data_IF_812692490040
#
_entry.id   IF_812692490040
#
_cell.length_a   1.000
_cell.length_b   1.000
_cell.length_c   1.000
_cell.angle_alpha   90.00
_cell.angle_beta   90.00
_cell.angle_gamma   90.00
#
_symmetry.space_group_name_H-M   'P 1'
#
loop_
_entity.id
_entity.type
_entity.pdbx_description
1 polymer ?
#
# COMPACT_ATOMS: atom_id res chain seq x y z
N UNK A 1 -10.86 2.41 -37.99
CA UNK A 1 -9.60 2.74 -37.69
C UNK A 1 -9.23 3.50 -36.08
N UNK A 2 -9.80 2.76 -35.06
CA UNK A 2 -8.92 3.36 -33.45
C UNK A 2 -7.43 3.50 -33.51
N UNK A 3 -7.57 4.12 -32.93
CA UNK A 3 -6.04 4.66 -32.76
C UNK A 3 -5.78 3.25 -31.86
N UNK A 4 -4.63 2.89 -31.16
CA UNK A 4 -3.92 1.58 -30.69
C UNK A 4 -3.84 2.89 -29.50
N UNK A 5 -4.50 2.05 -28.30
CA UNK A 5 -4.27 2.98 -27.10
C UNK A 5 -2.87 3.29 -27.21
N UNK A 6 -2.03 4.07 -26.95
CA UNK A 6 -1.21 5.13 -26.95
C UNK A 6 -0.53 5.09 -25.95
N UNK A 7 -0.22 3.29 -25.46
CA UNK A 7 0.67 2.87 -24.27
C UNK A 7 1.76 3.82 -24.23
N UNK A 8 2.30 4.41 -23.02
CA UNK A 8 3.71 5.39 -23.22
C UNK A 8 4.13 4.18 -21.72
N UNK A 9 5.10 3.25 -21.96
CA UNK A 9 6.05 2.95 -20.89
C UNK A 9 6.96 4.27 -20.44
N UNK A 10 6.35 5.01 -19.74
CA UNK A 10 6.99 6.34 -19.34
C UNK A 10 8.09 6.92 -20.32
N UNK A 11 7.89 7.09 -21.87
CA UNK A 11 8.96 7.72 -22.64
C UNK A 11 10.05 6.85 -23.26
N UNK A 12 9.76 5.16 -22.99
CA UNK A 12 10.37 4.03 -24.03
C UNK A 12 10.08 3.97 -25.24
N UNK A 13 10.52 4.45 -25.96
CA UNK A 13 10.16 4.27 -27.44
C UNK A 13 10.48 2.95 -28.20
N UNK A 14 9.69 2.19 -29.06
CA UNK A 14 10.19 0.97 -29.66
C UNK A 14 9.59 -0.17 -28.94
N UNK A 15 9.18 -0.19 -27.73
CA UNK A 15 8.94 -1.46 -27.26
C UNK A 15 6.76 -1.19 -27.21
N UNK A 16 6.59 -2.60 -27.45
CA UNK A 16 5.15 -2.89 -27.85
C UNK A 16 4.61 -3.78 -26.25
N UNK A 17 4.07 -3.22 -25.43
CA UNK A 17 3.99 -3.43 -24.12
C UNK A 17 3.34 -5.11 -24.22
N UNK A 18 4.14 -5.63 -23.33
CA UNK A 18 3.34 -7.13 -23.06
C UNK A 18 2.31 -6.74 -22.13
N UNK A 19 0.54 -7.03 -22.26
CA UNK A 19 -0.44 -7.09 -22.07
C UNK A 19 -1.03 -8.17 -20.61
N UNK A 20 -0.97 -7.85 -19.21
CA UNK A 20 -1.53 -8.75 -18.35
C UNK A 20 -2.84 -8.69 -18.02
N UNK A 21 -3.50 -9.85 -17.42
CA UNK A 21 -4.67 -9.90 -16.68
C UNK A 21 -4.62 -10.58 -15.25
N UNK A 22 -5.33 -11.04 -14.96
CA UNK A 22 -5.37 -11.07 -13.19
C UNK A 22 -5.11 -12.95 -13.28
N UNK A 23 -5.00 -13.72 -14.48
CA UNK A 23 -5.03 -15.02 -14.67
C UNK A 23 -3.36 -15.09 -15.15
N UNK A 24 -2.85 -13.98 -15.59
CA UNK A 24 -1.29 -14.12 -16.02
C UNK A 24 -0.37 -13.50 -15.39
N UNK A 25 -0.90 -12.34 -14.57
CA UNK A 25 -0.16 -11.58 -13.98
C UNK A 25 0.82 -12.03 -12.91
N UNK A 26 0.69 -13.12 -12.25
CA UNK A 26 1.10 -13.73 -10.78
C UNK A 26 1.65 -14.03 -11.52
N UNK A 27 1.74 -15.82 -13.33
CA UNK A 27 3.06 -16.47 -13.41
C UNK A 27 4.27 -15.77 -14.06
N UNK A 28 3.32 -14.35 -14.62
CA UNK A 28 4.72 -13.39 -15.39
C UNK A 28 5.91 -12.84 -13.62
N UNK A 29 5.51 -12.61 -13.13
CA UNK A 29 5.84 -11.49 -11.70
C UNK A 29 6.71 -13.22 -11.15
N UNK A 30 5.88 -14.35 -10.96
CA UNK A 30 6.24 -15.50 -10.34
C UNK A 30 7.97 -16.16 -11.07
N UNK A 31 8.19 -15.81 -12.55
CA UNK A 31 8.93 -15.51 -13.40
C UNK A 31 9.67 -14.76 -13.43
N UNK A 32 9.73 -13.23 -13.23
CA UNK A 32 10.61 -12.07 -13.10
C UNK A 32 10.94 -12.59 -11.77
N UNK A 33 10.60 -12.60 -10.74
CA UNK A 33 11.27 -12.84 -9.53
C UNK A 33 12.52 -14.21 -9.73
N UNK A 34 12.59 -15.09 -10.16
CA UNK A 34 12.95 -16.21 -10.07
C UNK A 34 14.12 -16.27 -11.19
N UNK A 35 14.00 -15.28 -12.23
CA UNK A 35 14.89 -14.98 -13.26
C UNK A 35 14.65 -13.83 -14.21
N UNK A 36 15.30 -12.52 -13.16
CA UNK A 36 14.86 -10.95 -13.74
C UNK A 36 15.57 -11.25 -15.42
N UNK A 37 16.75 -12.03 -15.50
CA UNK A 37 17.73 -11.43 -16.85
C UNK A 37 17.06 -12.31 -17.76
N UNK A 38 15.97 -13.43 -17.74
CA UNK A 38 15.16 -13.92 -18.63
C UNK A 38 14.71 -12.88 -19.51
N UNK A 39 13.85 -11.77 -19.08
CA UNK A 39 13.60 -10.59 -20.05
C UNK A 39 12.65 -11.33 -20.73
N UNK A 40 11.62 -11.93 -20.71
CA UNK A 40 10.50 -12.77 -21.50
C UNK A 40 9.54 -11.67 -21.94
N UNK A 41 9.23 -10.73 -20.98
CA UNK A 41 7.82 -10.20 -21.55
C UNK A 41 8.47 -8.56 -21.49
N UNK A 42 9.89 -8.38 -21.51
CA UNK A 42 10.78 -6.75 -21.49
C UNK A 42 10.62 -6.44 -20.25
N UNK A 43 11.29 -5.45 -20.10
CA UNK A 43 11.20 -4.40 -18.91
C UNK A 43 10.04 -4.45 -17.81
N UNK A 44 10.12 -4.91 -16.72
CA UNK A 44 8.48 -4.86 -15.96
C UNK A 44 7.43 -3.70 -15.84
N UNK A 45 8.48 -2.67 -15.82
CA UNK A 45 7.67 -1.26 -15.78
C UNK A 45 6.89 -1.37 -17.80
N UNK A 46 7.21 -1.95 -17.90
CA UNK A 46 6.47 -1.39 -20.10
C UNK A 46 5.46 -2.56 -19.74
N UNK A 47 4.82 -3.27 -18.89
CA UNK A 47 4.18 -4.07 -18.67
C UNK A 47 2.48 -3.35 -18.77
N UNK A 48 1.79 -3.77 -19.54
CA UNK A 48 0.47 -3.67 -19.43
C UNK A 48 -0.57 -4.13 -18.67
N UNK A 49 -0.84 -3.69 -17.44
CA UNK A 49 -1.40 -4.04 -16.30
C UNK A 49 -3.32 -3.39 -16.55
N UNK A 50 -3.32 -3.03 -17.67
CA UNK A 50 -4.70 -2.12 -17.62
C UNK A 50 -5.62 -3.27 -17.45
N UNK A 51 -5.73 -4.77 -17.68
CA UNK A 51 -6.46 -5.27 -17.32
C UNK A 51 -6.54 -6.45 -16.06
N UNK A 52 -5.87 -5.66 -14.77
CA UNK A 52 -5.76 -6.14 -13.81
C UNK A 52 -6.18 -5.49 -12.94
N UNK A 53 -7.57 -6.58 -12.21
CA UNK A 53 -8.53 -5.99 -11.23
C UNK A 53 -7.59 -6.24 -9.73
N UNK A 54 -6.97 -7.07 -9.84
CA UNK A 54 -6.49 -8.25 -8.36
C UNK A 54 -4.89 -7.99 -8.42
N UNK A 55 -4.27 -6.93 -7.67
CA UNK A 55 -2.70 -7.05 -7.27
C UNK A 55 -2.53 -7.63 -5.78
N UNK A 56 -3.37 -8.37 -5.66
CA UNK A 56 -2.86 -8.78 -3.71
C UNK A 56 -1.73 -9.49 -3.95
N UNK A 57 -1.24 -9.71 -3.45
CA UNK A 57 0.52 -10.20 -2.50
C UNK A 57 1.06 -9.97 -4.34
N UNK A 58 1.06 -9.77 -5.44
CA UNK A 58 1.87 -9.99 -6.44
C UNK A 58 3.66 -9.60 -5.64
N UNK A 59 3.48 -9.08 -5.09
CA UNK A 59 5.48 -8.47 -4.83
C UNK A 59 5.42 -9.29 -3.04
N UNK A 60 4.61 -9.84 -2.46
CA UNK A 60 4.36 -10.42 -1.34
C UNK A 60 6.03 -11.43 -0.94
N UNK A 61 6.59 -11.03 -0.01
CA UNK A 61 7.88 -11.49 0.80
C UNK A 61 8.77 -11.52 -0.42
N UNK A 62 8.89 -10.86 -1.19
CA UNK A 62 9.88 -9.97 -2.20
C UNK A 62 11.14 -9.57 -2.40
N UNK A 63 12.04 -9.73 -0.73
CA UNK A 63 12.69 -9.04 -0.27
C UNK A 63 13.77 -8.23 -0.54
N UNK A 64 14.14 -8.47 -1.61
CA UNK A 64 15.21 -7.20 -2.81
C UNK A 64 14.48 -7.15 -4.03
N UNK A 65 13.45 -7.46 -4.35
CA UNK A 65 12.38 -6.04 -5.15
C UNK A 65 12.23 -4.88 -4.88
N UNK A 66 12.84 -3.97 -6.03
CA UNK A 66 12.94 -2.29 -6.10
C UNK A 66 12.61 -2.13 -7.54
N UNK A 67 12.41 -2.69 -8.46
CA UNK A 67 12.07 -2.09 -9.69
C UNK A 67 11.05 -1.44 -10.01
N UNK A 68 11.47 -0.18 -10.83
CA UNK A 68 10.45 0.94 -11.49
C UNK A 68 8.78 0.10 -11.56
N UNK A 69 7.92 0.75 -10.87
CA UNK A 69 6.63 0.00 -11.13
C UNK A 69 5.63 1.59 -11.66
N UNK A 70 6.49 2.72 -11.76
CA UNK A 70 4.92 4.03 -11.60
C UNK A 70 4.26 4.15 -13.49
N UNK A 71 4.73 3.52 -14.18
CA UNK A 71 3.92 3.30 -15.48
C UNK A 71 3.40 2.25 -15.21
N UNK A 72 2.43 1.30 -14.31
CA UNK A 72 2.11 0.57 -14.49
C UNK A 72 0.02 1.50 -14.13
N UNK A 73 -0.85 0.75 -15.56
CA UNK A 73 -1.98 1.07 -15.26
C UNK A 73 -3.03 0.67 -13.95
N UNK A 74 -3.63 1.11 -12.96
CA UNK A 74 -3.60 0.99 -11.97
C UNK A 74 -5.43 0.92 -11.74
N UNK A 75 -6.10 1.87 -13.07
CA UNK A 75 -7.28 2.32 -12.80
C UNK A 75 -8.16 1.27 -12.21
N UNK A 76 -8.21 0.14 -12.81
CA UNK A 76 -8.82 -1.07 -12.96
C UNK A 76 -8.70 -1.71 -11.59
N UNK A 77 -7.76 -1.47 -11.12
CA UNK A 77 -7.09 -2.24 -9.73
C UNK A 77 -8.21 -2.04 -7.81
N UNK A 78 -8.88 -3.33 -8.15
CA UNK A 78 -9.82 -3.63 -6.49
C UNK A 78 -9.40 -3.72 -5.52
N UNK A 79 -8.37 -4.50 -5.59
CA UNK A 79 -7.52 -4.91 -4.40
C UNK A 79 -5.93 -4.92 -4.26
N UNK A 80 -5.17 -4.21 -3.25
CA UNK A 80 -3.91 -4.52 -3.40
C UNK A 80 -3.50 -4.95 -2.05
N UNK A 81 -4.09 -5.89 -1.43
CA UNK A 81 -4.07 -6.33 -0.60
C UNK A 81 -2.38 -7.22 -0.59
N UNK A 82 -1.33 -6.79 0.52
CA UNK A 82 -0.21 -7.31 0.90
C UNK A 82 0.86 -7.47 -0.42
N UNK A 83 0.18 -6.62 -1.36
CA UNK A 83 0.91 -6.34 -2.68
C UNK A 83 2.37 -6.22 -2.35
N UNK A 84 3.25 -5.28 -1.68
CA UNK A 84 4.39 -5.35 -1.13
C UNK A 84 4.88 -5.64 0.63
N UNK A 85 3.88 -6.48 1.05
CA UNK A 85 4.22 -7.42 2.29
C UNK A 85 5.83 -7.86 2.40
N UNK A 86 6.31 -7.32 3.15
CA UNK A 86 7.96 -8.22 3.79
C UNK A 86 7.56 -9.47 4.89
N UNK A 87 8.53 -10.18 4.69
CA UNK A 87 8.41 -11.45 4.99
C UNK A 87 8.48 -11.09 6.71
N UNK A 88 7.52 -11.49 7.93
CA UNK A 88 7.85 -11.66 9.02
C UNK A 88 8.93 -12.85 9.52
N UNK A 89 10.25 -11.81 9.85
CA UNK A 89 11.05 -12.66 10.54
C UNK A 89 12.17 -11.96 11.17
N UNK A 90 11.74 -12.24 12.78
CA UNK A 90 12.20 -12.16 13.56
C UNK A 90 13.69 -10.89 13.48
N UNK A 91 14.07 -10.14 14.62
CA UNK A 91 14.66 -9.08 14.52
C UNK A 91 16.35 -9.35 14.22
N UNK A 92 16.77 -10.76 14.16
CA UNK A 92 17.80 -10.56 14.41
C UNK A 92 18.31 -10.60 12.19
N UNK A 93 17.31 -10.66 11.26
CA UNK A 93 18.08 -10.44 9.95
C UNK A 93 17.01 -9.18 9.44
N UNK A 94 16.40 -8.36 9.63
CA UNK A 94 15.21 -7.50 9.15
C UNK A 94 14.90 -7.91 8.05
N UNK A 95 14.45 -8.65 7.17
CA UNK A 95 14.04 -9.08 6.14
C UNK A 95 12.71 -8.60 5.65
N UNK A 96 12.82 -7.09 5.36
CA UNK A 96 11.49 -6.23 5.08
C UNK A 96 11.34 -6.27 3.28
N UNK A 97 10.46 -5.44 2.95
CA UNK A 97 10.19 -5.53 1.79
C UNK A 97 11.23 -4.13 1.23
N UNK A 98 11.67 -4.23 -0.09
CA UNK A 98 12.92 -3.03 -0.02
C UNK A 98 12.52 -2.25 -0.56
N UNK A 99 10.77 -2.87 -1.35
CA UNK A 99 10.17 -2.05 -2.80
C UNK A 99 10.12 -0.38 -1.79
N UNK A 100 10.98 0.81 -2.75
CA UNK A 100 10.67 1.91 -2.28
C UNK A 100 11.44 2.29 -3.61
N UNK A 101 10.08 2.23 -4.77
CA UNK A 101 10.11 3.28 -5.79
C UNK A 101 9.20 4.45 -5.70
N UNK A 102 8.97 5.97 -6.65
CA UNK A 102 7.55 6.15 -6.76
C UNK A 102 6.27 5.72 -7.72
N UNK A 103 5.45 6.26 -6.74
CA UNK A 103 4.04 5.23 -7.08
C UNK A 103 2.58 6.00 -7.00
N UNK A 104 3.38 7.16 -6.60
CA UNK A 104 2.47 8.30 -6.40
C UNK A 104 1.39 8.48 -7.96
N UNK A 105 1.52 8.08 -8.65
CA UNK A 105 1.13 8.36 -10.02
C UNK A 105 -0.35 7.16 -10.47
N UNK A 106 0.25 6.24 -9.45
CA UNK A 106 -0.95 5.11 -9.31
C UNK A 106 -2.60 5.74 -9.07
N UNK A 107 -3.36 5.64 -9.66
CA UNK A 107 -5.08 5.43 -9.49
C UNK A 107 -5.40 4.53 -8.99
N UNK A 108 -5.73 4.68 -7.10
CA UNK A 108 -6.48 3.92 -6.99
C UNK A 108 -7.82 3.69 -6.03
N UNK A 109 -8.05 5.11 -7.02
CA UNK A 109 -9.47 5.47 -6.35
C UNK A 109 -10.81 4.35 -6.66
N UNK A 110 -10.06 3.18 -7.23
CA UNK A 110 -10.86 1.80 -6.99
C UNK A 110 -11.25 1.16 -6.39
N UNK A 111 -9.64 1.23 -5.53
CA UNK A 111 -8.93 -0.10 -4.13
C UNK A 111 -10.10 0.06 -3.58
N UNK A 112 -10.45 -1.20 -2.72
CA UNK A 112 -11.44 -1.50 -2.05
C UNK A 112 -10.59 -1.54 -0.76
N UNK A 113 -9.65 -2.54 -1.28
CA UNK A 113 -8.66 -2.93 0.03
C UNK A 113 -7.29 -3.44 -0.10
N UNK A 114 -6.98 -1.98 1.02
CA UNK A 114 -5.09 -1.77 0.63
C UNK A 114 -4.46 -2.77 2.36
N UNK A 115 -5.36 -3.80 3.06
CA UNK A 115 -4.86 -4.56 3.95
C UNK A 115 -3.42 -4.82 3.99
N UNK A 116 -2.61 -5.16 4.68
CA UNK A 116 -0.52 -4.92 5.00
C UNK A 116 -0.14 -4.73 3.70
N UNK A 117 -0.60 -3.92 2.76
CA UNK A 117 0.10 -3.58 1.77
C UNK A 117 1.72 -3.56 1.58
N UNK A 118 1.85 -2.05 2.73
CA UNK A 118 3.34 -2.13 3.00
C UNK A 118 3.60 -2.37 4.32
N UNK A 119 3.08 -3.72 5.14
CA UNK A 119 3.36 -4.46 6.39
C UNK A 119 5.02 -4.87 5.90
N UNK A 120 5.71 -4.94 7.24
CA UNK A 120 7.51 -4.70 7.33
C UNK A 120 7.83 -4.49 6.16
N UNK A 121 7.64 -2.87 5.09
CA UNK A 121 8.70 -2.54 4.07
C UNK A 121 9.08 -1.33 4.67
N UNK A 122 10.23 -0.62 4.16
CA UNK A 122 11.41 -0.26 3.78
C UNK A 122 10.50 1.30 3.02
N UNK A 123 9.04 1.08 2.31
CA UNK A 123 8.80 1.65 1.55
C UNK A 123 8.45 3.38 2.13
N UNK A 124 9.34 4.49 1.54
CA UNK A 124 9.36 6.09 1.94
C UNK A 124 8.99 7.05 0.90
N UNK A 125 7.84 6.75 0.31
CA UNK A 125 7.21 8.22 -0.39
C UNK A 125 6.13 8.56 0.08
N UNK A 126 5.92 9.51 -0.79
CA UNK A 126 4.71 9.98 -0.27
C UNK A 126 3.79 9.90 -1.16
N UNK A 127 2.57 9.43 -0.80
CA UNK A 127 0.97 8.88 -1.63
C UNK A 127 -0.01 9.56 -0.87
N UNK A 128 0.48 10.87 -0.17
CA UNK A 128 -1.02 11.98 -0.28
C UNK A 128 -1.76 12.05 -1.19
N UNK A 129 -1.42 11.79 -2.25
CA UNK A 129 -2.26 12.19 -3.91
C UNK A 129 -3.25 11.25 -4.05
N UNK A 130 -3.05 10.17 -3.29
CA UNK A 130 -3.98 9.08 -3.57
C UNK A 130 -5.67 9.24 -3.55
N UNK A 131 -6.13 8.90 -3.99
CA UNK A 131 -7.90 8.94 -3.64
C UNK A 131 -8.05 7.37 -3.07
N UNK A 132 -8.24 7.53 -1.66
CA UNK A 132 -8.43 6.47 -1.25
C UNK A 132 -9.99 6.19 -1.14
N UNK A 133 -11.02 6.90 -0.91
CA UNK A 133 -12.13 7.06 -0.66
C UNK A 133 -13.02 6.04 -0.80
N UNK A 134 -12.77 5.28 -2.06
CA UNK A 134 -13.13 3.35 -1.98
C UNK A 134 -12.88 2.74 -1.01
N UNK A 135 -11.89 3.01 -0.42
CA UNK A 135 -11.36 2.00 0.55
C UNK A 135 -11.80 1.46 1.72
N UNK A 136 -11.87 0.72 1.98
CA UNK A 136 -13.00 -0.26 3.34
C UNK A 136 -11.85 -0.74 4.25
N UNK A 137 -11.01 -1.39 3.82
CA UNK A 137 -9.98 -2.22 5.12
C UNK A 137 -8.41 -1.61 4.50
N UNK A 138 -8.10 -0.99 5.68
CA UNK A 138 -6.60 -0.19 5.56
C UNK A 138 -5.72 -1.34 6.58
N UNK A 139 -6.08 -2.64 7.32
CA UNK A 139 -5.71 -3.45 7.53
C UNK A 139 -4.44 -3.35 7.92
N UNK A 140 -3.58 -3.44 9.25
CA UNK A 140 -2.58 -3.66 9.52
C UNK A 140 -1.37 -3.15 8.29
N UNK A 141 -1.86 -2.01 6.91
CA UNK A 141 -1.40 -1.64 6.07
C UNK A 141 0.28 -1.08 5.91
N UNK A 142 0.71 -0.13 7.06
CA UNK A 142 1.35 0.38 7.67
C UNK A 142 2.28 -0.32 8.92
N UNK A 143 2.10 -1.46 9.00
CA UNK A 143 2.35 -2.17 10.10
C UNK A 143 4.15 -2.47 10.13
N UNK A 144 4.88 -2.16 11.43
CA UNK A 144 6.14 -1.83 11.03
C UNK A 144 7.38 -1.66 10.18
N UNK A 145 6.40 -0.31 8.99
CA UNK A 145 6.69 -0.12 8.13
C UNK A 145 7.94 0.78 8.56
N UNK A 146 8.98 0.82 8.32
CA UNK A 146 10.32 1.94 8.80
C UNK A 146 10.75 2.58 7.35
N UNK A 147 11.14 3.74 7.41
CA UNK A 147 10.75 4.54 8.17
C UNK A 147 9.27 5.94 7.56
N UNK A 148 8.47 4.91 6.78
CA UNK A 148 7.57 5.73 6.40
C UNK A 148 6.54 6.80 7.79
N UNK A 149 6.51 7.90 7.46
CA UNK A 149 5.96 8.73 8.25
C UNK A 149 5.32 10.09 7.46
N UNK A 150 5.16 10.22 6.05
CA UNK A 150 4.54 11.29 5.49
C UNK A 150 3.20 11.29 6.18
N UNK A 151 2.91 12.43 5.77
CA UNK A 151 1.31 13.38 5.78
C UNK A 151 0.52 12.51 5.18
N UNK A 152 -0.74 12.24 5.67
CA UNK A 152 -1.66 10.82 4.74
C UNK A 152 -3.16 12.09 5.28
N UNK A 153 -2.85 13.37 4.64
CA UNK A 153 -3.93 14.52 5.67
C UNK A 153 -5.47 14.58 4.82
N UNK A 154 -4.76 14.62 3.24
CA UNK A 154 -5.37 14.32 2.02
C UNK A 154 -6.40 13.00 2.32
N UNK A 155 -6.26 12.18 2.68
CA UNK A 155 -7.00 10.73 2.60
C UNK A 155 -8.52 11.07 2.69
N UNK A 156 -9.55 10.86 2.30
CA UNK A 156 -10.66 10.34 2.76
C UNK A 156 -10.64 9.27 2.83
N UNK A 157 -10.90 8.87 4.21
CA UNK A 157 -10.83 7.55 5.13
C UNK A 157 -12.20 7.04 5.39
N UNK A 158 -13.11 7.83 5.40
CA UNK A 158 -14.71 8.32 5.77
C UNK A 158 -15.81 7.09 5.45
N UNK A 159 -15.32 6.21 4.51
CA UNK A 159 -15.78 4.53 3.92
C UNK A 159 -14.97 3.57 4.81
N UNK A 160 -13.80 3.62 5.44
CA UNK A 160 -12.66 2.67 6.13
C UNK A 160 -13.30 2.16 7.20
N UNK A 161 -13.56 1.15 7.25
CA UNK A 161 -14.18 0.20 8.53
C UNK A 161 -13.09 -0.74 9.61
N UNK A 162 -12.23 -1.03 8.42
CA UNK A 162 -11.18 -1.84 9.18
C UNK A 162 -10.18 -1.03 9.21
N UNK A 163 -9.69 -0.65 10.24
CA UNK A 163 -7.94 -0.19 10.89
C UNK A 163 -7.35 -0.84 11.68
N UNK A 164 -7.72 -2.05 11.56
CA UNK A 164 -7.05 -3.33 12.71
C UNK A 164 -4.91 -2.97 12.38
N UNK A 165 -4.71 -2.59 13.60
CA UNK A 165 -3.28 -2.42 13.80
C UNK A 165 -2.16 -1.61 12.30
N UNK A 166 -2.94 -0.57 11.74
CA UNK A 166 -2.91 0.06 10.88
C UNK A 166 -1.62 0.75 10.83
N UNK A 167 -0.78 1.03 12.16
CA UNK A 167 0.58 1.87 12.42
C UNK A 167 1.27 0.65 13.45
N UNK A 168 0.67 -0.54 13.48
CA UNK A 168 1.41 -1.58 14.98
C UNK A 168 3.04 -1.41 14.58
N UNK A 169 3.69 -1.11 16.05
CA UNK A 169 5.07 -0.39 15.57
C UNK A 169 5.80 -0.03 14.71
N UNK A 170 4.93 0.94 14.14
CA UNK A 170 5.64 1.73 13.15
C UNK A 170 6.36 3.13 13.79
N UNK A 171 7.36 3.96 13.31
CA UNK A 171 7.81 4.91 13.16
C UNK A 171 6.63 5.93 12.84
N UNK A 172 5.85 6.33 12.77
CA UNK A 172 4.88 6.57 12.16
C UNK A 172 4.33 8.01 13.11
N UNK A 173 4.74 9.35 12.13
CA UNK A 173 4.72 10.64 13.32
C UNK A 173 4.01 11.21 11.90
N UNK A 174 3.31 10.66 10.98
CA UNK A 174 2.68 11.93 9.74
C UNK A 174 1.54 12.41 10.19
N UNK A 175 1.16 13.35 9.42
CA UNK A 175 -0.74 14.27 9.75
C UNK A 175 -1.24 13.35 9.55
N UNK A 176 -2.23 12.82 10.19
CA UNK A 176 -3.47 12.33 9.76
C UNK A 176 -4.83 13.19 10.96
N UNK A 177 -4.65 13.82 11.50
CA UNK A 177 -5.61 15.13 12.08
C UNK A 177 -6.69 15.33 11.21
N UNK A 178 -6.98 14.84 10.46
CA UNK A 178 -7.75 15.19 9.13
C UNK A 178 -9.08 14.11 8.76
N UNK A 179 -8.47 12.85 9.50
CA UNK A 179 -9.52 11.48 9.03
C UNK A 179 -10.67 11.54 9.40
N UNK A 180 -11.81 11.54 8.68
CA UNK A 180 -13.07 10.93 9.66
C UNK A 180 -13.04 9.87 9.77
N UNK A 181 -13.18 9.39 11.16
CA UNK A 181 -12.98 7.72 11.44
C UNK A 181 -13.80 7.69 12.06
N UNK A 182 -15.34 7.83 11.97
CA UNK A 182 -16.88 7.79 12.37
C UNK A 182 -17.01 6.26 11.69
N UNK A 183 -16.71 6.06 10.80
CA UNK A 183 -17.34 4.59 10.38
C UNK A 183 -16.49 3.52 10.75
N UNK A 184 -15.47 3.67 11.43
CA UNK A 184 -14.48 2.71 11.48
C UNK A 184 -14.69 1.49 12.58
N UNK A 185 -15.09 0.35 12.56
CA UNK A 185 -15.73 -0.64 13.50
C UNK A 185 -14.70 -1.39 14.14
N UNK A 186 -13.55 -2.02 13.70
CA UNK A 186 -12.17 -2.09 14.37
C UNK A 186 -10.65 -1.27 14.27
N UNK A 187 -10.28 -1.27 15.30
CA UNK A 187 -9.21 -0.46 15.59
C UNK A 187 -8.13 -0.76 16.46
N UNK A 188 -8.39 -2.08 16.52
CA UNK A 188 -7.90 -3.07 17.48
C UNK A 188 -5.66 -2.79 17.40
N UNK A 189 -5.22 -2.52 18.36
CA UNK A 189 -3.84 -2.00 18.03
C UNK A 189 -3.34 -1.40 16.58
N UNK A 190 -4.51 -0.20 16.57
CA UNK A 190 -4.02 1.14 15.43
C UNK A 190 -3.04 1.44 16.12
N UNK A 191 -2.06 2.05 17.28
CA UNK A 191 -1.02 2.60 17.37
C UNK A 191 -0.71 1.40 18.36
N UNK A 192 -0.34 0.43 18.42
CA UNK A 192 0.21 -0.44 18.93
C UNK A 192 1.78 -0.68 19.20
N UNK A 193 2.81 0.25 20.52
CA UNK A 193 3.93 0.21 20.15
C UNK A 193 4.16 0.79 18.88
N UNK A 194 3.54 2.28 19.12
CA UNK A 194 3.71 2.84 17.93
C UNK A 194 4.62 4.67 18.92
N UNK A 195 5.90 4.40 19.66
CA UNK A 195 6.20 5.44 20.25
C UNK A 195 6.52 6.59 19.93
N UNK A 196 7.02 6.56 18.69
CA UNK A 196 7.00 7.71 18.17
C UNK A 196 5.60 8.86 17.98
N UNK A 197 4.47 8.19 17.78
CA UNK A 197 3.43 8.78 17.07
C UNK A 197 2.64 10.41 18.23
N UNK A 198 3.09 11.82 17.95
CA UNK A 198 2.19 12.84 18.53
C UNK A 198 1.58 13.77 18.12
N UNK A 199 0.73 13.65 16.74
CA UNK A 199 -0.04 14.27 16.27
C UNK A 199 -1.14 14.41 17.26
N UNK A 200 -1.73 15.49 16.68
CA UNK A 200 -3.17 15.68 17.54
C UNK A 200 -4.88 14.89 17.01
N UNK A 201 -4.96 14.52 17.38
CA UNK A 201 -6.09 13.49 16.57
C UNK A 201 -7.55 13.57 18.00
N UNK A 202 -7.44 14.87 18.25
CA UNK A 202 -8.58 14.69 19.57
C UNK A 202 -10.23 15.00 18.71
N UNK A 203 -10.02 15.45 17.80
CA UNK A 203 -10.85 15.21 16.59
C UNK A 203 -12.12 13.79 16.46
N UNK A 204 -11.04 12.95 16.74
CA UNK A 204 -11.54 11.78 16.25
C UNK A 204 -12.56 11.39 16.50
N UNK A 205 -13.84 11.07 16.00
CA UNK A 205 -15.01 10.12 16.58
C UNK A 205 -14.83 9.04 16.53
N UNK A 206 -14.36 8.39 17.40
CA UNK A 206 -14.08 7.20 17.81
C UNK A 206 -15.55 6.00 18.21
N UNK A 207 -16.64 6.96 18.46
CA UNK A 207 -17.92 5.95 19.05
C UNK A 207 -17.98 4.45 18.33
N UNK A 208 -18.12 4.50 17.32
CA UNK A 208 -18.11 3.34 16.37
C UNK A 208 -17.38 2.36 16.44
N UNK A 209 -16.42 2.52 17.26
CA UNK A 209 -15.21 1.37 17.25
C UNK A 209 -15.43 0.55 18.19
N UNK A 210 -15.61 -0.73 18.40
CA UNK A 210 -16.02 -1.52 18.87
C UNK A 210 -14.62 -2.48 19.90
N UNK A 211 -13.65 -1.76 20.15
CA UNK A 211 -12.01 -2.37 20.46
C UNK A 211 -12.02 -2.45 21.69
N UNK A 212 -11.24 -3.72 22.31
CA UNK A 212 -10.42 -3.17 23.60
C UNK A 212 -9.34 -2.87 23.73
N UNK A 213 -9.23 -1.74 24.20
CA UNK A 213 -8.82 -1.18 25.27
C UNK A 213 -7.39 -0.71 24.60
N UNK A 214 -6.72 -1.21 23.02
CA UNK A 214 -5.05 -0.81 22.61
C UNK A 214 -5.20 -0.01 21.51
N UNK A 215 -6.33 0.69 21.03
CA UNK A 215 -6.34 1.92 19.91
C UNK A 215 -5.65 3.12 20.33
N UNK A 216 -5.00 3.49 21.06
CA UNK A 216 -4.44 4.73 21.21
C UNK A 216 -2.68 4.35 21.73
N UNK A 217 -1.75 5.70 21.75
CA UNK A 217 -0.46 5.63 22.28
C UNK A 217 -0.75 5.60 23.33
N UNK A 218 0.37 5.15 24.22
CA UNK A 218 0.60 4.96 25.62
C UNK A 218 0.46 6.17 26.21
N UNK A 219 1.18 7.22 25.51
CA UNK A 219 0.85 8.68 26.18
C UNK A 219 0.10 10.01 25.97
N UNK A 220 -0.99 9.36 24.94
CA UNK A 220 -1.93 10.21 24.95
C UNK A 220 -3.16 9.33 26.17
N UNK A 221 -3.00 9.51 27.38
CA UNK A 221 -4.38 9.18 28.42
C UNK A 221 -4.40 10.93 28.84
N UNK A 222 -4.81 11.55 28.05
CA UNK A 222 -6.32 12.57 28.53
C UNK A 222 -6.89 13.29 28.06
N UNK A 223 -7.95 12.66 28.67
CA UNK A 223 -9.20 12.93 28.54
C UNK A 223 -10.11 13.37 27.14
#
# INVERSE_FOLDING_TARGET
>A
NDPAPTFSCCGVKGITPFGFDDETIRDAIDIYLNDPASNEHGPINCWDTSQVTNMSNLFAFAVSFDEPLGCWDTSNVTTMEGMFQGPRLGAENDKRSYFNQDISSWDVSQVTDMSYMFKDSYFNHSIDVWDVSSVRSMKEMFARSNPFSHSLSSWDVSAVTDMNGIFVQAMYDGDISTWDVSNVVDMENAFSDTDFFNQDISSWNVSNAQTSGRCFPIHHVLM
#
